data_IF_567116431208
#
_entry.id   IF_567116431208
#
_cell.length_a   1.000
_cell.length_b   1.000
_cell.length_c   1.000
_cell.angle_alpha   90.00
_cell.angle_beta   90.00
_cell.angle_gamma   90.00
#
_symmetry.space_group_name_H-M   'P 1'
#
loop_
_entity.id
_entity.type
_entity.pdbx_description
1 polymer ?
#
# COMPACT_ATOMS: atom_id res chain seq x y z
N UNK A 1 -33.25 22.90 0.92
CA UNK A 1 -32.15 23.59 1.80
C UNK A 1 -30.57 23.56 0.89
N UNK A 2 -30.29 24.68 0.49
CA UNK A 2 -28.99 24.52 -0.44
C UNK A 2 -27.99 23.89 0.45
N UNK A 3 -27.15 22.68 0.05
CA UNK A 3 -26.68 22.39 0.87
C UNK A 3 -25.02 22.99 0.92
N UNK A 4 -24.44 23.04 2.27
CA UNK A 4 -23.48 24.24 2.40
C UNK A 4 -22.02 23.66 2.07
N UNK A 5 -21.46 23.33 2.24
CA UNK A 5 -19.72 23.20 1.95
C UNK A 5 -18.79 24.08 2.23
N UNK A 6 -17.97 23.82 3.06
CA UNK A 6 -16.71 24.86 3.63
C UNK A 6 -15.54 23.66 3.25
N UNK A 7 -14.92 24.45 2.51
CA UNK A 7 -13.41 23.55 1.87
C UNK A 7 -12.11 24.86 2.64
N UNK A 8 -11.54 23.47 3.64
CA UNK A 8 -10.47 24.37 4.37
C UNK A 8 -9.12 23.76 3.71
N UNK A 9 -8.26 24.48 3.10
CA UNK A 9 -6.90 24.38 2.54
C UNK A 9 -6.40 25.52 2.05
N UNK A 10 -4.80 25.59 2.07
CA UNK A 10 -3.82 26.58 2.56
C UNK A 10 -3.84 26.89 0.11
N UNK A 11 -3.80 25.75 -0.51
CA UNK A 11 -4.04 25.68 -1.71
C UNK A 11 -4.94 26.37 -2.11
N UNK A 12 -4.72 27.79 -2.11
CA UNK A 12 -5.93 28.42 -2.81
C UNK A 12 -6.21 28.24 -3.96
N UNK A 13 -5.38 28.01 -5.30
CA UNK A 13 -5.61 27.39 -6.46
C UNK A 13 -6.63 25.85 -6.47
N UNK A 14 -6.32 25.06 -5.62
CA UNK A 14 -6.67 23.84 -5.44
C UNK A 14 -8.15 23.99 -5.03
N UNK A 15 -8.27 24.87 -4.00
CA UNK A 15 -9.34 25.18 -2.91
C UNK A 15 -10.37 26.00 -4.08
N UNK A 16 -9.98 26.76 -5.29
CA UNK A 16 -10.75 27.54 -6.27
C UNK A 16 -11.19 26.38 -6.90
N UNK A 17 -10.17 25.33 -7.51
CA UNK A 17 -10.39 23.96 -8.47
C UNK A 17 -12.01 23.49 -8.11
N UNK A 18 -11.95 22.85 -6.34
CA UNK A 18 -13.04 22.20 -6.13
C UNK A 18 -13.63 23.24 -6.01
N UNK A 19 -13.86 24.29 -5.04
CA UNK A 19 -14.71 25.28 -5.25
C UNK A 19 -15.58 25.14 -6.28
N UNK A 20 -15.17 25.47 -7.41
CA UNK A 20 -16.00 25.75 -8.98
C UNK A 20 -16.34 24.21 -9.91
N UNK A 21 -15.51 23.18 -9.02
CA UNK A 21 -16.21 22.11 -9.69
C UNK A 21 -17.88 21.31 -8.99
N UNK A 22 -17.79 21.93 -7.38
CA UNK A 22 -18.73 21.35 -6.32
C UNK A 22 -20.18 22.52 -7.09
N UNK A 23 -19.88 23.70 -7.07
CA UNK A 23 -21.04 24.61 -7.58
C UNK A 23 -21.36 24.20 -8.75
N UNK A 24 -20.70 23.57 -9.64
CA UNK A 24 -21.71 22.99 -10.85
C UNK A 24 -22.29 21.80 -10.65
N UNK A 25 -22.56 21.19 -9.29
CA UNK A 25 -23.37 20.13 -8.77
C UNK A 25 -24.19 20.39 -7.93
N UNK A 26 -24.68 21.78 -8.14
CA UNK A 26 -25.66 22.29 -7.17
C UNK A 26 -25.20 22.24 -5.13
N UNK A 27 -23.64 22.47 -5.11
CA UNK A 27 -23.73 22.86 -3.37
C UNK A 27 -22.98 24.25 -3.41
N UNK A 28 -23.45 25.00 -2.19
CA UNK A 28 -23.31 26.10 -2.18
C UNK A 28 -22.13 25.93 -1.64
N UNK A 29 -20.81 26.48 -1.87
CA UNK A 29 -19.62 26.41 -1.21
C UNK A 29 -18.88 27.56 -1.05
N UNK A 30 -17.85 27.90 0.50
CA UNK A 30 -16.87 28.33 0.80
C UNK A 30 -15.37 28.00 1.16
N UNK A 31 -14.48 29.00 1.21
CA UNK A 31 -13.08 28.63 1.08
C UNK A 31 -12.61 29.37 2.24
N UNK A 32 -11.62 28.36 3.32
CA UNK A 32 -11.11 29.09 4.41
C UNK A 32 -9.43 28.93 4.29
N UNK A 33 -8.71 29.44 3.98
CA UNK A 33 -7.23 28.80 3.91
C UNK A 33 -6.19 28.92 5.58
N UNK A 34 -6.81 29.02 6.53
CA UNK A 34 -6.51 28.35 7.71
C UNK A 34 -7.65 28.37 8.38
N UNK A 35 -7.04 27.17 9.74
CA UNK A 35 -8.00 26.99 10.86
C UNK A 35 -8.43 28.20 11.60
N UNK A 36 -8.01 29.17 11.78
CA UNK A 36 -8.64 30.34 12.07
C UNK A 36 -9.82 31.26 11.36
N UNK A 37 -9.85 31.07 10.26
CA UNK A 37 -10.35 31.59 9.13
C UNK A 37 -11.44 30.51 9.57
N UNK A 38 -11.77 29.29 8.80
CA UNK A 38 -12.60 27.75 8.85
C UNK A 38 -13.43 27.96 10.60
N UNK A 39 -12.69 28.79 11.72
CA UNK A 39 -13.58 28.88 13.03
C UNK A 39 -14.17 30.04 12.89
N UNK A 40 -13.44 30.96 11.97
CA UNK A 40 -14.99 32.20 12.18
C UNK A 40 -16.20 32.01 11.30
N UNK A 41 -16.02 31.52 9.75
CA UNK A 41 -17.23 30.31 8.75
C UNK A 41 -17.74 29.84 9.47
N UNK A 42 -17.56 28.64 10.24
CA UNK A 42 -17.97 28.06 11.55
C UNK A 42 -19.04 28.44 12.37
N UNK A 43 -18.54 29.19 13.07
CA UNK A 43 -18.65 30.35 13.79
C UNK A 43 -20.39 30.81 13.21
N UNK A 44 -20.00 31.75 12.26
CA UNK A 44 -21.62 31.80 11.34
C UNK A 44 -22.17 31.46 11.13
N UNK A 45 -22.05 29.39 11.19
CA UNK A 45 -23.36 28.76 11.06
C UNK A 45 -23.59 28.01 9.55
N UNK A 46 -24.47 27.45 9.09
CA UNK A 46 -25.14 27.45 8.06
C UNK A 46 -24.08 26.34 7.27
N UNK A 47 -23.22 25.82 7.54
CA UNK A 47 -22.49 24.56 6.65
C UNK A 47 -22.76 23.18 7.08
N UNK A 48 -23.08 22.24 5.85
CA UNK A 48 -23.51 21.02 5.94
C UNK A 48 -22.53 19.97 5.94
N UNK A 49 -21.62 20.08 5.41
CA UNK A 49 -19.97 19.94 5.50
C UNK A 49 -18.67 20.82 5.40
N UNK A 50 -17.58 19.67 5.97
CA UNK A 50 -16.52 20.76 6.15
C UNK A 50 -15.76 19.58 5.04
N UNK A 51 -14.89 20.26 4.22
CA UNK A 51 -13.72 19.50 3.80
C UNK A 51 -12.40 19.93 4.33
N UNK A 52 -11.65 19.22 5.28
CA UNK A 52 -10.67 20.22 5.64
C UNK A 52 -9.22 19.34 4.84
N UNK A 53 -8.14 20.44 4.78
CA UNK A 53 -6.72 19.99 4.59
C UNK A 53 -6.14 19.44 5.91
N UNK A 54 -5.06 18.15 6.28
CA UNK A 54 -4.26 17.89 7.13
C UNK A 54 -3.27 18.32 7.70
N UNK A 55 -2.72 19.82 6.63
CA UNK A 55 -1.90 20.63 7.05
C UNK A 55 -2.51 21.67 6.79
N UNK A 56 -2.42 22.93 7.87
CA UNK A 56 -3.02 24.29 7.67
C UNK A 56 -1.67 25.09 7.99
N UNK A 57 -1.50 26.32 7.56
CA UNK A 57 -0.20 27.41 7.41
C UNK A 57 -0.41 27.46 9.19
N UNK A 58 -1.26 27.64 10.01
CA UNK A 58 -1.66 27.85 10.86
C UNK A 58 -1.64 26.75 12.70
N UNK A 59 -2.77 25.90 11.80
CA UNK A 59 -2.93 24.43 13.06
C UNK A 59 -3.08 23.28 12.13
N UNK A 60 -2.67 22.23 12.60
CA UNK A 60 -2.94 20.57 12.37
C UNK A 60 -4.41 20.48 11.82
N UNK A 61 -4.88 20.33 10.67
CA UNK A 61 -6.16 19.93 10.69
C UNK A 61 -6.91 19.00 11.54
N UNK A 62 -6.30 18.17 12.44
CA UNK A 62 -6.44 16.81 13.83
C UNK A 62 -7.13 17.94 14.74
N UNK A 63 -6.15 19.77 14.99
CA UNK A 63 -6.81 20.58 15.94
C UNK A 63 -8.08 21.28 15.87
N UNK A 64 -7.80 21.17 14.16
CA UNK A 64 -9.53 21.84 13.85
C UNK A 64 -10.67 21.13 14.26
N UNK A 65 -10.27 19.67 13.98
CA UNK A 65 -11.25 18.74 14.34
C UNK A 65 -11.94 18.69 15.95
N UNK A 66 -10.66 18.52 16.90
CA UNK A 66 -10.88 18.65 18.27
C UNK A 66 -11.41 19.66 18.33
N UNK A 67 -11.04 21.29 17.67
CA UNK A 67 -11.82 22.12 18.61
C UNK A 67 -13.73 22.07 17.83
N UNK A 68 -14.04 21.77 16.87
CA UNK A 68 -15.48 21.09 16.49
C UNK A 68 -16.17 20.44 17.08
N UNK A 69 -15.15 19.54 17.85
CA UNK A 69 -15.66 18.52 18.89
C UNK A 69 -15.95 19.04 20.10
N UNK A 70 -15.34 20.07 20.39
CA UNK A 70 -15.58 20.70 21.98
C UNK A 70 -16.58 21.68 21.78
N UNK A 71 -16.10 22.97 20.78
CA UNK A 71 -17.22 23.93 20.37
C UNK A 71 -18.85 23.02 20.22
N UNK A 72 -18.80 21.82 19.92
CA UNK A 72 -20.63 21.35 19.69
C UNK A 72 -20.69 21.58 18.32
N UNK A 73 -20.34 21.96 17.36
CA UNK A 73 -20.11 22.24 16.05
C UNK A 73 -20.38 20.90 15.26
N UNK A 74 -22.02 20.21 15.02
CA UNK A 74 -22.54 19.09 14.61
C UNK A 74 -22.32 19.12 12.88
N UNK A 75 -21.39 19.10 12.48
CA UNK A 75 -20.91 19.56 10.70
C UNK A 75 -19.80 18.57 10.91
N UNK A 76 -20.34 17.24 9.85
CA UNK A 76 -19.43 15.93 10.18
C UNK A 76 -18.58 17.04 8.79
N UNK A 77 -17.13 16.21 8.70
CA UNK A 77 -15.80 16.49 8.40
C UNK A 77 -14.79 15.49 7.54
N UNK A 78 -14.99 15.71 6.45
CA UNK A 78 -13.99 14.79 5.51
C UNK A 78 -12.48 15.28 5.59
N UNK A 79 -11.70 14.65 6.01
CA UNK A 79 -10.09 15.15 5.94
C UNK A 79 -10.00 14.97 4.74
N UNK A 80 -8.80 15.62 4.26
CA UNK A 80 -8.20 15.37 2.74
C UNK A 80 -6.60 15.18 3.13
N UNK A 81 -5.74 14.13 2.69
CA UNK A 81 -4.59 14.00 3.13
C UNK A 81 -3.46 13.82 2.26
N UNK A 82 -2.42 14.02 2.04
CA UNK A 82 -1.23 13.25 1.22
C UNK A 82 -1.00 11.91 1.01
N UNK A 83 -0.56 10.92 0.37
CA UNK A 83 -0.60 9.51 0.60
C UNK A 83 0.56 9.51 1.62
N UNK A 84 1.57 10.28 2.03
CA UNK A 84 2.03 10.04 2.92
C UNK A 84 1.88 10.03 4.76
N UNK A 85 0.51 10.58 4.61
CA UNK A 85 -0.34 10.95 5.98
C UNK A 85 -1.40 9.83 6.24
N UNK A 86 -1.69 9.01 5.28
CA UNK A 86 -2.70 7.85 6.24
C UNK A 86 -2.76 7.39 7.14
N UNK A 87 -1.60 7.10 8.41
CA UNK A 87 -1.92 6.70 9.62
C UNK A 87 -2.81 8.20 10.33
N UNK A 88 -2.22 9.34 9.84
CA UNK A 88 -2.84 10.28 10.23
C UNK A 88 -4.93 10.44 10.02
N UNK A 89 -4.91 9.94 9.06
CA UNK A 89 -6.28 9.78 9.24
C UNK A 89 -7.46 8.90 9.66
N UNK A 90 -6.79 7.78 10.42
CA UNK A 90 -7.28 7.03 11.03
C UNK A 90 -7.41 7.35 12.85
N UNK A 91 -6.31 8.38 12.75
CA UNK A 91 -6.53 9.43 14.14
C UNK A 91 -7.68 10.02 13.82
N UNK A 92 -7.86 10.46 12.69
CA UNK A 92 -8.90 11.66 12.50
C UNK A 92 -10.26 11.05 12.66
N UNK A 93 -10.36 9.68 12.29
CA UNK A 93 -11.96 9.33 12.41
C UNK A 93 -11.86 8.44 14.02
N UNK A 94 -11.19 8.38 14.59
CA UNK A 94 -10.86 8.35 15.61
C UNK A 94 -11.50 9.67 16.88
N UNK A 95 -11.44 10.38 16.13
CA UNK A 95 -11.40 11.94 16.68
C UNK A 95 -12.85 12.44 16.42
N UNK A 96 -13.34 12.05 15.25
CA UNK A 96 -14.79 11.95 15.05
C UNK A 96 -15.10 12.65 13.29
N UNK A 97 -14.03 12.67 12.84
CA UNK A 97 -13.88 12.94 11.07
C UNK A 97 -14.85 11.94 10.70
N UNK A 98 -15.54 12.61 9.67
CA UNK A 98 -16.92 11.11 9.19
C UNK A 98 -16.20 10.24 8.07
N UNK A 99 -15.37 11.02 7.20
CA UNK A 99 -14.50 10.13 6.02
C UNK A 99 -13.10 10.73 5.87
N UNK A 100 -12.14 10.06 5.12
CA UNK A 100 -10.97 10.86 4.45
C UNK A 100 -10.77 10.85 3.11
N UNK A 101 -10.12 11.60 1.89
CA UNK A 101 -9.99 11.41 1.15
C UNK A 101 -7.93 11.91 0.73
N UNK A 102 -7.56 11.10 0.11
CA UNK A 102 -6.10 10.95 -0.44
C UNK A 102 -5.88 12.64 -1.50
N UNK A 103 -5.07 13.00 -1.81
CA UNK A 103 -4.93 13.80 -2.56
C UNK A 103 -3.60 12.89 -3.33
N UNK A 104 -3.94 13.28 -4.74
CA UNK A 104 -4.46 13.87 -5.77
C UNK A 104 -6.28 13.71 -5.48
N UNK A 105 -7.13 13.87 -4.99
CA UNK A 105 -8.45 13.78 -5.22
C UNK A 105 -9.17 13.45 -6.30
N UNK A 106 -9.41 12.09 -6.02
CA UNK A 106 -10.63 11.63 -7.13
C UNK A 106 -11.91 12.40 -7.41
N UNK A 107 -12.10 13.18 -8.02
CA UNK A 107 -14.09 14.16 -8.32
C UNK A 107 -14.51 12.70 -7.67
N UNK A 108 -14.88 11.65 -8.82
CA UNK A 108 -16.00 10.97 -8.00
C UNK A 108 -16.12 10.10 -6.94
N UNK A 109 -14.94 10.12 -6.27
CA UNK A 109 -15.07 9.27 -4.72
C UNK A 109 -15.05 10.54 -3.92
N UNK A 110 -14.79 11.51 -4.25
CA UNK A 110 -14.98 12.98 -3.20
C UNK A 110 -16.53 12.98 -3.61
N UNK A 111 -17.35 12.97 -4.61
CA UNK A 111 -18.72 13.77 -4.78
C UNK A 111 -19.88 12.07 -3.82
N UNK A 112 -19.20 10.73 -3.84
CA UNK A 112 -19.63 9.70 -3.17
C UNK A 112 -19.34 9.73 -1.72
N UNK A 113 -18.24 10.11 -0.94
CA UNK A 113 -18.13 10.28 0.31
C UNK A 113 -18.73 11.58 0.84
N UNK A 114 -18.91 12.78 0.27
CA UNK A 114 -19.80 13.64 0.34
C UNK A 114 -21.53 13.92 0.57
N UNK A 115 -22.03 13.06 -0.54
CA UNK A 115 -23.35 12.27 -0.39
C UNK A 115 -23.60 11.76 0.93
N UNK A 116 -22.50 10.09 0.78
CA UNK A 116 -22.64 9.66 2.18
C UNK A 116 -22.27 10.16 3.55
N UNK A 117 -21.59 11.18 3.49
CA UNK A 117 -21.44 11.86 4.59
C UNK A 117 -23.04 12.98 4.80
N UNK A 118 -23.28 13.25 4.02
CA UNK A 118 -24.76 14.40 4.07
C UNK A 118 -25.89 13.36 4.40
N UNK A 119 -26.28 12.13 3.71
CA UNK A 119 -27.47 11.47 3.71
C UNK A 119 -27.67 10.77 5.09
N UNK A 120 -26.14 10.56 5.79
CA UNK A 120 -26.50 9.93 7.46
C UNK A 120 -27.28 10.46 8.26
N UNK A 121 -27.98 10.03 8.86
CA UNK A 121 -28.32 10.60 10.60
C UNK A 121 -27.83 11.46 11.35
N UNK A 122 -28.23 12.64 12.21
CA UNK A 122 -27.39 12.91 12.70
C UNK A 122 -26.79 11.97 14.22
N UNK A 123 -25.71 11.63 14.24
CA UNK A 123 -25.14 11.11 15.36
C UNK A 123 -24.53 11.85 16.40
N UNK A 124 -25.72 11.46 17.26
CA UNK A 124 -25.30 12.00 19.09
C UNK A 124 -24.25 11.84 19.73
N UNK A 125 -23.61 12.81 20.04
CA UNK A 125 -22.55 12.81 21.19
C UNK A 125 -22.70 11.63 22.13
N UNK A 126 -21.14 10.78 22.48
CA UNK A 126 -20.88 10.18 23.28
C UNK A 126 -21.35 10.16 24.42
N UNK A 127 -22.74 9.83 25.21
CA UNK A 127 -22.38 10.09 27.02
C UNK A 127 -21.87 9.00 27.50
N UNK A 128 -20.75 8.99 28.68
CA UNK A 128 -20.36 8.22 29.57
C UNK A 128 -20.72 6.92 29.72
N UNK A 129 -20.25 5.48 29.72
CA UNK A 129 -20.59 4.45 30.40
C UNK A 129 -21.36 3.75 31.24
N UNK A 130 -21.71 2.87 31.10
CA UNK A 130 -20.87 1.49 31.58
C UNK A 130 -20.25 0.32 31.04
N UNK A 131 -19.26 -0.48 32.06
CA UNK A 131 -18.52 -1.64 31.06
C UNK A 131 -19.42 -2.73 31.71
N UNK A 132 -18.97 -4.15 31.58
CA UNK A 132 -19.28 -4.84 30.43
C UNK A 132 -19.79 -6.25 30.37
N UNK A 133 -20.90 -6.91 29.58
CA UNK A 133 -21.24 -7.84 29.50
C UNK A 133 -21.07 -8.97 28.12
N UNK A 134 -20.16 -9.56 28.38
CA UNK A 134 -20.13 -10.94 26.97
C UNK A 134 -21.23 -11.08 26.40
N UNK A 135 -21.21 -10.93 25.33
CA UNK A 135 -22.08 -11.96 24.24
C UNK A 135 -20.87 -12.36 22.68
N UNK A 136 -21.00 -13.28 22.57
CA UNK A 136 -20.84 -13.83 21.22
C UNK A 136 -21.22 -13.10 19.99
N UNK A 137 -20.30 -12.72 18.91
CA UNK A 137 -21.09 -12.16 17.80
C UNK A 137 -20.02 -11.33 17.09
N UNK A 138 -18.87 -12.47 16.45
CA UNK A 138 -18.10 -11.52 15.65
C UNK A 138 -18.59 -10.57 14.51
N UNK A 139 -18.66 -9.86 14.55
CA UNK A 139 -18.35 -8.66 13.93
C UNK A 139 -17.63 -8.71 12.90
N UNK A 140 -17.51 -8.95 11.56
CA UNK A 140 -16.91 -9.24 10.31
C UNK A 140 -16.16 -7.84 10.03
N UNK A 141 -15.29 -7.57 11.12
CA UNK A 141 -14.15 -6.82 10.01
C UNK A 141 -13.65 -7.53 9.34
N UNK A 142 -13.90 -7.06 7.95
CA UNK A 142 -13.74 -7.46 6.30
C UNK A 142 -12.33 -8.36 6.61
N UNK A 143 -12.17 -9.69 6.42
CA UNK A 143 -10.83 -10.34 6.69
C UNK A 143 -9.79 -9.88 5.17
N UNK A 144 -8.76 -8.98 5.34
CA UNK A 144 -8.59 -8.60 4.21
C UNK A 144 -7.51 -9.69 3.66
N UNK A 145 -7.52 -10.82 4.28
CA UNK A 145 -6.84 -11.95 4.46
C UNK A 145 -7.83 -13.45 4.11
N UNK A 146 -6.86 -14.57 3.20
CA UNK A 146 -7.54 -15.69 3.34
C UNK A 146 -6.37 -16.29 3.94
N UNK A 147 -6.79 -18.26 4.40
CA UNK A 147 -5.58 -18.83 5.00
C UNK A 147 -5.75 -20.04 4.11
N UNK A 148 -4.20 -19.93 3.49
CA UNK A 148 -4.54 -21.41 2.69
C UNK A 148 -5.05 -22.77 3.19
N UNK A 149 -5.27 -23.82 2.36
CA UNK A 149 -5.73 -25.43 2.94
C UNK A 149 -4.60 -26.18 2.50
N UNK A 150 -3.54 -26.05 2.19
CA UNK A 150 -2.74 -26.96 1.50
C UNK A 150 -2.07 -27.44 2.85
N UNK A 151 -0.93 -28.52 2.87
CA UNK A 151 -0.45 -28.93 4.11
C UNK A 151 0.69 -28.11 4.70
N UNK A 152 1.75 -26.94 3.82
CA UNK A 152 2.51 -25.89 3.64
C UNK A 152 1.71 -24.67 4.48
N UNK A 153 0.77 -24.51 3.88
CA UNK A 153 -0.18 -23.56 4.84
C UNK A 153 -0.37 -23.83 5.84
N UNK A 154 -1.73 -25.02 6.58
CA UNK A 154 -1.46 -25.30 7.33
C UNK A 154 -0.07 -25.25 8.45
N UNK A 155 1.34 -26.03 8.21
CA UNK A 155 2.22 -25.63 8.78
C UNK A 155 2.54 -24.56 9.24
N UNK A 156 2.22 -23.54 8.49
CA UNK A 156 2.94 -22.15 8.63
C UNK A 156 1.77 -21.41 9.76
N UNK A 157 0.52 -21.66 9.46
CA UNK A 157 -0.40 -21.10 10.40
C UNK A 157 0.02 -21.86 11.92
N UNK A 158 0.01 -23.40 11.72
CA UNK A 158 -0.09 -23.68 13.23
C UNK A 158 1.58 -23.10 13.87
N UNK A 159 2.48 -22.76 13.22
CA UNK A 159 3.73 -22.00 13.79
C UNK A 159 3.34 -20.72 14.07
N UNK A 160 2.95 -20.08 13.30
CA UNK A 160 2.49 -18.80 13.45
C UNK A 160 1.05 -18.66 15.20
N UNK A 161 -0.03 -19.95 15.12
CA UNK A 161 -0.40 -19.65 16.56
C UNK A 161 0.23 -20.27 17.74
N UNK A 162 1.41 -20.68 17.49
CA UNK A 162 2.41 -21.35 18.63
C UNK A 162 3.07 -20.63 18.82
N UNK A 163 3.67 -19.51 18.24
CA UNK A 163 4.57 -18.49 18.60
C UNK A 163 3.84 -17.11 18.86
N UNK A 164 2.67 -16.76 18.90
CA UNK A 164 1.97 -15.46 18.49
C UNK A 164 1.77 -14.83 20.44
N UNK A 165 1.34 -15.90 20.84
CA UNK A 165 1.27 -15.62 22.27
C UNK A 165 2.66 -15.42 23.02
N UNK A 166 3.55 -15.48 22.78
CA UNK A 166 5.30 -15.46 23.26
C UNK A 166 5.71 -14.15 22.72
N UNK A 167 6.42 -14.05 23.72
CA UNK A 167 7.57 -12.11 23.46
C UNK A 167 8.56 -12.69 22.09
N UNK A 168 8.77 -14.22 22.27
CA UNK A 168 9.92 -14.40 21.06
C UNK A 168 10.10 -13.75 20.07
N UNK A 169 11.67 -13.11 19.71
CA UNK A 169 11.61 -12.49 18.67
C UNK A 169 10.90 -13.75 17.39
N UNK A 170 10.86 -13.10 15.76
CA UNK A 170 10.24 -13.40 15.27
C UNK A 170 11.02 -13.61 13.52
N UNK A 171 11.82 -14.10 13.29
CA UNK A 171 12.45 -14.15 11.68
C UNK A 171 11.41 -15.13 10.92
N UNK A 172 11.06 -14.12 10.00
CA UNK A 172 9.90 -14.18 8.65
C UNK A 172 11.01 -14.12 7.66
N UNK A 173 10.95 -15.44 7.03
CA UNK A 173 12.01 -16.26 5.84
C UNK A 173 11.04 -16.18 4.84
N UNK A 174 11.37 -15.22 3.65
CA UNK A 174 10.64 -16.23 2.11
C UNK A 174 10.78 -15.43 1.20
N UNK A 175 10.31 -15.53 -0.30
CA UNK A 175 10.55 -14.92 -1.51
C UNK A 175 9.87 -13.20 -1.38
N UNK A 176 10.19 -11.97 -1.99
CA UNK A 176 9.27 -11.05 -2.13
C UNK A 176 8.03 -11.60 -3.08
N UNK A 177 6.85 -11.34 -2.24
CA UNK A 177 5.42 -10.83 -2.66
C UNK A 177 4.93 -12.39 -1.82
N UNK A 178 5.47 -13.10 -0.99
CA UNK A 178 4.82 -13.86 -0.51
C UNK A 178 3.83 -13.80 0.75
N UNK A 179 3.58 -12.44 1.28
CA UNK A 179 2.81 -11.99 2.02
C UNK A 179 3.45 -12.27 3.26
N UNK A 180 4.74 -11.65 4.03
CA UNK A 180 5.09 -11.39 5.18
C UNK A 180 5.02 -10.58 6.04
N UNK A 181 4.48 -9.15 5.41
CA UNK A 181 3.81 -8.16 6.56
C UNK A 181 3.00 -9.04 6.88
N UNK A 182 2.20 -9.71 6.20
CA UNK A 182 0.30 -9.98 6.23
C UNK A 182 0.63 -10.85 7.74
N UNK A 183 2.11 -11.96 7.72
CA UNK A 183 2.42 -13.07 8.89
C UNK A 183 2.82 -12.18 9.94
N UNK A 184 3.47 -11.00 9.71
CA UNK A 184 3.54 -10.52 10.78
C UNK A 184 2.27 -9.40 11.63
N UNK A 185 1.51 -8.83 11.11
CA UNK A 185 0.53 -8.71 11.02
C UNK A 185 -0.98 -9.57 11.96
N UNK A 186 -0.49 -11.03 11.43
CA UNK A 186 -1.38 -12.09 11.84
C UNK A 186 -0.51 -12.22 13.65
N UNK A 187 0.64 -12.20 13.72
CA UNK A 187 1.49 -12.72 14.81
C UNK A 187 1.46 -11.47 15.70
N UNK A 188 1.07 -10.36 15.19
CA UNK A 188 0.69 -9.72 16.45
C UNK A 188 -0.61 -9.41 16.73
N UNK A 189 -1.55 -9.75 15.87
CA UNK A 189 -3.17 -9.65 16.58
C UNK A 189 -3.78 -11.24 17.53
N UNK A 190 -2.71 -11.94 17.29
CA UNK A 190 -2.64 -13.21 17.73
C UNK A 190 -1.85 -13.11 19.06
N UNK A 191 -1.51 -12.31 19.35
CA UNK A 191 -0.57 -12.15 20.56
C UNK A 191 -1.23 -11.52 21.55
N UNK A 192 -0.02 -11.39 22.94
CA UNK A 192 -0.83 -10.73 24.25
C UNK A 192 -1.16 -9.20 24.29
N UNK A 193 -0.36 -8.40 22.87
CA UNK A 193 -0.11 -7.46 22.56
C UNK A 193 -1.13 -6.81 21.80
N UNK A 194 -2.11 -7.74 21.09
CA UNK A 194 -3.48 -7.18 19.70
C UNK A 194 -3.62 -6.04 19.79
N UNK A 195 -3.77 -5.66 21.11
CA UNK A 195 -4.62 -3.78 21.19
C UNK A 195 -3.51 -2.79 21.27
N UNK A 196 -2.20 -2.75 21.48
CA UNK A 196 -0.94 -2.19 21.54
C UNK A 196 -0.81 -1.57 19.80
N UNK A 197 0.14 -0.49 20.06
CA UNK A 197 0.66 -0.37 18.24
C UNK A 197 1.48 -1.48 17.35
N UNK A 198 1.51 -1.38 16.41
CA UNK A 198 1.64 -2.18 15.41
C UNK A 198 2.92 -1.26 14.46
N UNK A 199 3.83 -1.04 14.67
CA UNK A 199 4.65 -0.08 13.75
C UNK A 199 5.75 -1.03 12.62
N UNK A 200 5.34 -0.97 11.13
CA UNK A 200 6.03 -1.42 10.35
C UNK A 200 7.42 -0.46 9.74
N UNK A 201 8.43 -1.11 9.72
CA UNK A 201 9.65 -0.44 8.99
C UNK A 201 10.14 -0.87 7.79
N UNK A 202 10.15 -0.55 6.47
CA UNK A 202 10.42 -1.20 5.41
C UNK A 202 12.29 -0.79 5.70
N UNK A 203 13.07 -1.39 5.14
CA UNK A 203 14.78 -1.18 5.75
C UNK A 203 15.01 -0.81 4.37
N UNK A 204 14.43 -1.86 3.29
CA UNK A 204 15.04 -1.05 1.64
C UNK A 204 14.46 0.20 1.20
N UNK A 205 13.25 0.75 1.90
CA UNK A 205 12.75 1.95 1.52
C UNK A 205 13.19 3.32 2.17
N UNK A 206 14.13 3.03 3.11
CA UNK A 206 15.01 4.10 4.08
C UNK A 206 16.06 3.88 3.73
N UNK A 207 16.55 5.51 3.20
CA UNK A 207 17.59 6.12 2.76
C UNK A 207 18.54 6.21 3.97
N UNK A 208 20.07 5.33 3.64
CA UNK A 208 20.92 5.33 4.75
C UNK A 208 20.76 6.14 5.52
N UNK A 209 20.97 7.56 4.80
CA UNK A 209 21.49 8.56 6.02
C UNK A 209 20.31 8.83 6.80
N UNK A 210 19.07 8.49 6.59
CA UNK A 210 18.19 8.90 7.86
C UNK A 210 17.46 7.83 8.27
N UNK A 211 18.32 6.58 8.44
CA UNK A 211 17.83 5.28 8.97
C UNK A 211 18.11 5.37 10.43
N UNK A 212 19.25 6.22 11.30
CA UNK A 212 18.95 5.75 12.63
C UNK A 212 17.78 6.91 13.10
N UNK A 213 17.91 8.07 11.91
CA UNK A 213 16.58 8.69 12.56
C UNK A 213 14.92 8.17 12.86
N UNK A 214 14.73 7.44 11.25
CA UNK A 214 13.33 6.41 11.68
C UNK A 214 13.18 5.55 12.74
N UNK A 215 13.96 5.26 12.64
CA UNK A 215 14.52 3.98 13.80
C UNK A 215 14.88 4.53 15.46
N UNK A 216 15.10 5.49 15.65
CA UNK A 216 15.58 5.86 17.33
C UNK A 216 14.73 7.29 17.01
N UNK A 217 14.42 7.99 16.14
CA UNK A 217 14.06 9.05 16.24
C UNK A 217 15.57 9.99 16.43
N UNK A 218 14.85 11.91 16.48
CA UNK A 218 16.27 12.77 16.54
C UNK A 218 15.76 13.87 17.26
N UNK A 219 16.61 14.59 17.86
CA UNK A 219 15.96 16.58 18.24
C UNK A 219 16.39 16.93 17.88
N UNK A 220 15.53 18.34 17.29
CA UNK A 220 15.78 19.13 16.55
C UNK A 220 16.97 19.97 16.41
N UNK A 221 17.69 20.21 15.35
CA UNK A 221 19.00 20.49 15.11
C UNK A 221 20.06 19.36 15.16
N UNK A 222 19.95 18.47 14.87
CA UNK A 222 20.73 17.10 15.65
C UNK A 222 21.52 16.62 13.89
N UNK A 223 20.68 17.44 12.86
CA UNK A 223 21.77 17.60 11.88
C UNK A 223 21.14 18.36 10.68
N UNK A 224 21.51 18.49 9.61
CA UNK A 224 21.17 19.32 8.79
C UNK A 224 19.67 19.11 8.12
N UNK A 225 18.80 19.45 8.51
CA UNK A 225 17.56 19.12 7.98
C UNK A 225 16.62 19.27 9.00
N UNK A 226 16.91 18.98 10.00
CA UNK A 226 16.54 18.56 11.30
C UNK A 226 15.67 19.50 11.96
N UNK A 227 14.47 20.07 11.03
CA UNK A 227 13.50 21.55 11.60
C UNK A 227 13.00 21.20 12.88
N UNK A 228 12.28 19.72 13.62
CA UNK A 228 11.65 19.70 14.60
C UNK A 228 12.22 17.84 15.66
N UNK A 229 11.53 18.15 16.21
CA UNK A 229 11.83 16.97 17.10
C UNK A 229 11.13 15.81 16.26
N UNK A 230 11.42 14.29 16.15
CA UNK A 230 10.80 13.10 15.79
C UNK A 230 10.87 11.87 16.71
N UNK A 231 9.44 11.30 16.78
CA UNK A 231 9.58 9.73 17.41
C UNK A 231 9.92 9.06 16.55
N UNK A 232 11.02 8.12 17.27
CA UNK A 232 11.51 6.88 15.77
C UNK A 232 10.41 5.41 15.86
N UNK A 233 10.54 4.70 15.12
CA UNK A 233 9.98 3.27 15.23
C UNK A 233 9.98 3.20 16.23
N UNK A 234 11.26 2.59 17.29
CA UNK A 234 10.88 1.74 18.72
C UNK A 234 9.98 2.52 19.56
N UNK A 235 10.05 3.72 19.66
CA UNK A 235 9.19 4.63 20.73
C UNK A 235 7.96 4.41 20.16
N UNK A 236 7.64 4.74 18.91
CA UNK A 236 6.28 4.73 18.36
C UNK A 236 5.56 3.12 18.40
N UNK A 237 6.54 2.20 18.78
CA UNK A 237 5.90 0.54 19.21
C UNK A 237 6.42 0.49 20.71
N UNK A 238 6.33 1.13 21.75
CA UNK A 238 6.34 0.79 22.79
C UNK A 238 5.40 0.15 23.47
N UNK A 239 5.16 -0.76 23.68
CA UNK A 239 3.97 -1.11 24.48
C UNK A 239 3.97 -2.28 23.47
N UNK A 240 3.85 -2.37 22.00
CA UNK A 240 3.71 -2.77 20.86
C UNK A 240 4.12 -4.40 20.68
N UNK A 241 3.96 -4.24 18.85
CA UNK A 241 5.55 -4.93 18.36
C UNK A 241 5.67 -4.03 17.11
N UNK A 242 6.92 -4.24 16.84
CA UNK A 242 7.65 -3.74 15.68
C UNK A 242 8.32 -4.46 14.39
N UNK A 243 7.77 -4.42 13.64
CA UNK A 243 7.63 -5.19 12.19
C UNK A 243 9.16 -4.30 11.30
N UNK A 244 10.04 -5.22 10.96
CA UNK A 244 11.17 -4.64 10.31
C UNK A 244 10.70 -5.80 8.95
N UNK A 245 10.65 -5.00 8.03
CA UNK A 245 10.51 -5.59 6.35
C UNK A 245 11.78 -5.56 5.96
N UNK A 246 12.82 -6.45 5.28
CA UNK A 246 13.79 -6.54 4.18
C UNK A 246 15.01 -6.11 5.39
N UNK A 247 15.39 -6.65 6.49
CA UNK A 247 15.68 -6.53 7.69
C UNK A 247 17.90 -6.76 7.01
N UNK A 248 17.89 -7.44 5.71
CA UNK A 248 19.18 -7.65 5.42
C UNK A 248 19.79 -6.46 4.53
N UNK A 249 18.84 -5.34 4.69
CA UNK A 249 19.17 -3.79 3.75
C UNK A 249 19.85 -3.05 4.69
N UNK A 250 19.96 -3.36 6.04
CA UNK A 250 20.19 -2.28 6.93
C UNK A 250 21.89 -2.55 6.82
N UNK A 251 22.01 -1.01 7.06
CA UNK A 251 23.57 -0.72 7.15
C UNK A 251 24.29 -1.36 8.46
N UNK A 252 25.66 -1.40 8.48
CA UNK A 252 26.21 -2.03 9.50
C UNK A 252 26.59 -1.14 10.45
N UNK A 253 25.78 -0.09 10.80
CA UNK A 253 26.02 1.26 11.61
C UNK A 253 24.83 0.95 12.10
N UNK A 254 23.47 0.91 11.32
CA UNK A 254 22.23 0.57 11.79
C UNK A 254 22.16 -0.94 12.66
N UNK A 255 22.57 -1.99 12.55
CA UNK A 255 22.83 -3.16 13.00
C UNK A 255 23.16 -3.02 13.95
N UNK A 256 24.50 -2.56 14.35
CA UNK A 256 25.01 -1.99 15.89
C UNK A 256 23.72 -1.32 16.68
N UNK A 257 23.53 -0.35 16.28
CA UNK A 257 22.48 0.32 17.31
C UNK A 257 21.25 -0.21 17.61
N UNK A 258 20.56 -1.31 16.38
CA UNK A 258 19.36 -2.08 16.59
C UNK A 258 19.57 -3.53 17.75
N UNK A 259 20.98 -4.00 17.53
CA UNK A 259 21.22 -5.02 18.76
C UNK A 259 21.19 -4.40 20.03
N UNK A 260 22.05 -2.85 20.36
CA UNK A 260 21.94 -2.25 21.63
C UNK A 260 20.21 -2.11 21.94
N UNK A 261 19.49 -1.50 20.89
CA UNK A 261 18.28 -1.76 21.46
C UNK A 261 17.42 -2.80 21.93
N UNK A 262 17.65 -3.62 20.94
CA UNK A 262 16.72 -5.11 21.40
C UNK A 262 17.79 -5.36 23.20
N UNK A 263 19.22 -5.33 22.78
CA UNK A 263 19.57 -5.95 24.42
C UNK A 263 19.60 -5.09 25.56
N UNK A 264 19.35 -3.79 25.49
CA UNK A 264 19.54 -2.76 26.64
C UNK A 264 17.73 -2.01 26.67
N UNK A 265 17.30 -2.77 25.39
CA UNK A 265 15.80 -2.49 25.94
C UNK A 265 15.73 -0.71 25.88
N UNK A 266 16.38 -0.21 25.49
CA UNK A 266 16.45 1.16 25.67
C UNK A 266 17.37 2.07 23.94
N UNK A 267 16.77 3.24 23.56
CA UNK A 267 17.19 3.44 22.96
C UNK A 267 17.68 5.38 23.17
N UNK A 268 18.29 6.15 22.46
CA UNK A 268 18.79 7.16 22.06
C UNK A 268 18.87 8.06 21.09
N UNK A 269 17.37 9.20 20.61
CA UNK A 269 17.12 9.46 19.38
C UNK A 269 18.56 10.59 19.15
N UNK A 270 18.90 10.48 17.65
CA UNK A 270 20.22 11.54 17.46
C UNK A 270 20.11 12.65 18.06
N UNK A 271 21.47 12.89 18.39
CA UNK A 271 21.64 14.49 18.75
C UNK A 271 21.22 14.37 20.25
N UNK A 272 20.85 13.56 20.82
CA UNK A 272 20.16 13.59 22.36
C UNK A 272 21.14 12.41 23.16
N UNK A 273 21.65 12.87 24.51
CA UNK A 273 22.27 12.24 25.44
C UNK A 273 21.01 11.27 26.33
N UNK A 274 19.91 11.30 26.00
CA UNK A 274 19.00 10.51 26.73
C UNK A 274 18.62 9.57 26.53
N UNK A 275 18.46 8.59 27.40
CA UNK A 275 18.20 7.13 27.09
C UNK A 275 16.46 6.86 27.45
N UNK A 276 15.72 6.37 26.66
CA UNK A 276 14.57 5.86 26.61
C UNK A 276 14.07 4.37 26.74
N UNK A 277 13.57 3.68 27.94
CA UNK A 277 13.59 2.55 27.98
C UNK A 277 12.29 2.37 26.97
N UNK A 278 12.42 1.26 26.19
CA UNK A 278 11.61 0.67 25.29
C UNK A 278 11.41 -0.62 25.45
N UNK A 279 9.31 -1.74 25.40
CA UNK A 279 9.21 -2.93 25.80
C UNK A 279 8.22 -2.93 24.61
N UNK A 280 9.48 -3.56 23.72
CA UNK A 280 9.02 -4.33 22.12
C UNK A 280 8.73 -5.47 22.07
N UNK A 281 8.45 -5.96 21.05
CA UNK A 281 7.92 -7.16 20.24
C UNK A 281 8.93 -7.08 19.36
N UNK A 282 9.74 -7.64 18.49
CA UNK A 282 10.17 -7.53 17.37
C UNK A 282 9.91 -9.40 16.58
N UNK A 283 9.40 -8.38 15.31
CA UNK A 283 9.04 -9.35 14.08
C UNK A 283 9.85 -9.09 12.97
N UNK A 284 10.73 -10.21 12.43
CA UNK A 284 11.70 -9.27 11.56
C UNK A 284 11.45 -10.43 10.11
N UNK A 285 11.51 -9.77 8.94
CA UNK A 285 11.02 -10.51 8.27
C UNK A 285 12.48 -9.72 6.71
N UNK A 286 12.72 -11.03 6.15
CA UNK A 286 14.06 -11.37 5.03
C UNK A 286 13.51 -12.02 3.51
N UNK A 287 13.90 -11.55 2.66
CA UNK A 287 14.41 -12.56 1.26
C UNK A 287 15.30 -13.04 0.90
N UNK A 288 16.86 -12.66 1.55
CA UNK A 288 17.92 -12.69 1.81
C UNK A 288 18.73 -14.24 3.02
N UNK A 289 19.39 -14.19 2.55
CA UNK A 289 20.22 -15.54 3.04
C UNK A 289 20.94 -14.96 4.04
N UNK A 290 20.64 -14.85 5.38
CA UNK A 290 21.16 -14.09 6.64
C UNK A 290 22.84 -14.67 6.91
N UNK A 291 22.47 -16.03 6.64
CA UNK A 291 23.88 -16.91 7.24
C UNK A 291 24.89 -16.70 6.02
N UNK A 292 24.71 -16.51 4.28
CA UNK A 292 25.60 -16.35 3.70
C UNK A 292 25.79 -14.74 3.73
N UNK A 293 24.90 -13.70 4.12
CA UNK A 293 25.38 -12.29 4.51
C UNK A 293 26.47 -12.13 5.53
N UNK A 294 26.15 -12.98 6.92
CA UNK A 294 27.54 -12.70 7.56
C UNK A 294 28.48 -13.55 7.16
N UNK A 295 28.61 -14.44 6.59
CA UNK A 295 29.93 -14.76 5.63
C UNK A 295 30.62 -14.11 4.99
N UNK A 296 29.75 -12.83 4.35
CA UNK A 296 30.43 -11.98 3.47
C UNK A 296 30.61 -11.40 4.19
N UNK A 297 30.45 -11.29 5.64
CA UNK A 297 30.49 -9.72 6.67
C UNK A 297 29.58 -8.40 6.43
N UNK A 298 28.84 -8.40 5.33
CA UNK A 298 27.36 -7.61 5.70
C UNK A 298 26.32 -7.83 6.80
N UNK A 299 26.25 -8.63 6.96
CA UNK A 299 25.23 -9.31 8.21
C UNK A 299 26.01 -9.46 9.76
N UNK A 300 25.45 -9.12 10.63
CA UNK A 300 25.92 -9.33 11.96
C UNK A 300 25.86 -10.71 12.66
N UNK A 301 26.58 -11.13 12.80
CA UNK A 301 25.84 -12.69 13.50
C UNK A 301 25.36 -12.47 15.06
N UNK A 302 26.00 -11.47 15.74
CA UNK A 302 25.42 -11.46 17.04
C UNK A 302 23.66 -10.82 16.70
N UNK A 303 23.60 -9.84 16.14
CA UNK A 303 22.12 -9.56 15.82
C UNK A 303 21.45 -10.47 14.84
N UNK A 304 21.71 -11.55 14.15
CA UNK A 304 21.18 -12.55 13.47
C UNK A 304 20.72 -13.72 14.82
N UNK A 305 21.44 -13.94 15.64
CA UNK A 305 20.87 -14.53 16.97
C UNK A 305 19.99 -14.08 17.87
N UNK A 306 20.55 -12.87 17.71
CA UNK A 306 18.77 -11.71 18.59
C UNK A 306 17.46 -11.85 17.87
N UNK A 307 17.52 -11.43 16.95
CA UNK A 307 16.10 -11.44 15.65
C UNK A 307 15.64 -12.99 15.48
N UNK A 308 16.77 -14.21 15.22
CA UNK A 308 16.13 -15.03 15.28
C UNK A 308 15.95 -16.71 16.25
N UNK A 309 15.13 -15.79 16.94
CA UNK A 309 14.68 -16.40 18.32
C UNK A 309 13.63 -17.49 17.86
N UNK A 310 13.13 -17.20 16.53
CA UNK A 310 12.21 -18.44 16.49
C UNK A 310 12.26 -18.05 14.34
N UNK A 311 11.86 -19.02 13.79
CA UNK A 311 12.31 -18.98 11.78
C UNK A 311 10.75 -19.61 11.82
N UNK A 312 9.85 -18.49 10.89
CA UNK A 312 9.01 -18.99 10.30
C UNK A 312 9.48 -18.73 8.94
N UNK A 313 9.24 -20.19 7.49
CA UNK A 313 9.65 -20.06 6.59
C UNK A 313 8.30 -19.98 5.83
N UNK A 314 8.35 -18.94 5.02
CA UNK A 314 7.00 -18.19 3.95
C UNK A 314 7.38 -19.31 2.41
N UNK A 315 5.83 -20.33 2.73
CA UNK A 315 5.98 -21.37 1.15
C UNK A 315 5.77 -20.32 -0.11
N UNK A 316 6.33 -20.54 -1.14
CA UNK A 316 5.92 -19.68 -2.14
C UNK A 316 4.38 -20.68 -2.80
N UNK A 317 3.66 -19.66 -4.04
CA UNK A 317 2.61 -20.32 -4.30
C UNK A 317 3.04 -21.54 -5.05
N UNK A 318 4.05 -21.81 -5.59
CA UNK A 318 4.07 -23.09 -6.44
C UNK A 318 4.32 -23.97 -5.56
N UNK A 319 4.74 -24.28 -4.17
CA UNK A 319 4.49 -24.78 -3.13
C UNK A 319 3.14 -25.05 -2.81
N UNK A 320 2.33 -24.45 -2.81
CA UNK A 320 0.77 -24.73 -2.73
C UNK A 320 -0.28 -24.24 -3.63
N UNK A 321 0.52 -25.30 -4.95
CA UNK A 321 -1.00 -25.14 -5.87
C UNK A 321 -2.24 -24.81 -5.69
N UNK A 322 -2.78 -25.87 -5.18
CA UNK A 322 -3.89 -26.30 -4.22
C UNK A 322 -4.76 -25.23 -3.70
N UNK A 323 -3.80 -23.97 -2.87
CA UNK A 323 -4.43 -22.65 -3.05
C UNK A 323 -4.63 -21.82 -3.86
N UNK A 324 -4.03 -21.61 -5.08
CA UNK A 324 -4.10 -20.65 -6.05
C UNK A 324 -5.52 -20.34 -6.67
N UNK A 325 -6.12 -20.94 -6.89
CA UNK A 325 -7.09 -20.54 -6.97
C UNK A 325 -8.00 -19.97 -5.69
N UNK A 326 -8.35 -20.54 -4.55
CA UNK A 326 -9.08 -19.51 -3.23
C UNK A 326 -7.89 -18.60 -3.29
N UNK A 327 -7.05 -18.10 -3.48
CA UNK A 327 -6.22 -16.74 -3.83
C UNK A 327 -6.75 -15.80 -4.67
N UNK A 328 -6.52 -16.38 -5.83
CA UNK A 328 -7.59 -16.05 -7.06
C UNK A 328 -8.31 -15.79 -7.12
N UNK A 329 -9.58 -16.17 -5.92
CA UNK A 329 -11.05 -15.69 -5.38
C UNK A 329 -10.96 -14.48 -4.70
N UNK A 330 -10.17 -14.74 -3.91
CA UNK A 330 -9.92 -13.53 -2.89
C UNK A 330 -9.50 -12.61 -2.86
N UNK A 331 -8.47 -12.22 -4.58
CA UNK A 331 -8.35 -11.18 -5.20
C UNK A 331 -9.29 -10.59 -6.28
N UNK A 332 -9.96 -11.76 -6.80
CA UNK A 332 -11.17 -11.03 -7.40
C UNK A 332 -11.99 -10.51 -6.83
N UNK A 333 -12.20 -10.81 -5.40
CA UNK A 333 -13.39 -10.56 -4.78
C UNK A 333 -12.73 -8.87 -4.39
N UNK A 334 -11.53 -8.45 -4.12
CA UNK A 334 -10.91 -7.38 -3.88
C UNK A 334 -11.16 -6.43 -5.00
N UNK A 335 -10.50 -6.94 -6.00
CA UNK A 335 -10.72 -6.39 -7.45
C UNK A 335 -11.91 -5.62 -8.04
N UNK A 336 -12.74 -6.81 -7.43
CA UNK A 336 -14.61 -6.20 -7.92
C UNK A 336 -14.83 -4.75 -7.04
N UNK A 337 -14.53 -5.28 -5.78
CA UNK A 337 -14.65 -3.63 -4.87
C UNK A 337 -13.80 -2.69 -5.34
N UNK A 338 -12.78 -2.86 -5.70
CA UNK A 338 -11.91 -1.79 -6.22
C UNK A 338 -12.04 -0.89 -7.41
N UNK A 339 -12.48 -1.56 -8.12
CA UNK A 339 -12.71 -1.78 -9.98
C UNK A 339 -14.34 -1.08 -9.86
N UNK A 340 -15.48 -1.14 -8.83
CA UNK A 340 -16.92 -1.28 -8.85
C UNK A 340 -17.17 -2.33 -10.05
N UNK A 341 -16.73 -3.72 -10.11
CA UNK A 341 -17.33 -4.65 -11.36
C UNK A 341 -17.50 -5.53 -10.47
N UNK A 342 -18.71 -6.57 -10.93
CA UNK A 342 -18.88 -7.72 -10.86
C UNK A 342 -18.80 -9.20 -11.48
N UNK A 343 -16.91 -9.40 -11.55
CA UNK A 343 -17.26 -10.57 -11.74
C UNK A 343 -17.30 -11.12 -11.17
N UNK A 344 -18.10 -12.79 -11.78
CA UNK A 344 -18.56 -14.19 -11.27
C UNK A 344 -17.29 -14.69 -10.53
N UNK A 345 -15.98 -14.94 -11.41
CA UNK A 345 -15.47 -15.90 -11.23
C UNK A 345 -14.02 -15.81 -12.59
N UNK A 346 -13.59 -17.43 -12.10
CA UNK A 346 -12.38 -17.52 -13.76
C UNK A 346 -13.09 -18.55 -14.73
N UNK A 347 -13.17 -18.44 -15.57
CA UNK A 347 -13.43 -19.76 -16.66
C UNK A 347 -12.48 -21.19 -16.16
N UNK A 348 -13.31 -21.98 -16.79
CA UNK A 348 -11.80 -23.62 -16.28
C UNK A 348 -10.96 -23.80 -17.23
N UNK A 349 -10.54 -22.89 -18.14
CA UNK A 349 -9.45 -22.56 -18.67
C UNK A 349 -8.36 -21.68 -17.70
N UNK A 350 -9.06 -20.15 -17.62
CA UNK A 350 -8.00 -19.41 -16.99
C UNK A 350 -7.58 -19.78 -15.56
N UNK A 351 -8.74 -20.69 -14.70
CA UNK A 351 -8.41 -21.30 -13.31
C UNK A 351 -7.07 -22.00 -13.82
N UNK A 352 -7.59 -23.23 -14.62
CA UNK A 352 -6.11 -23.95 -15.19
C UNK A 352 -5.06 -23.49 -15.15
N UNK A 353 -5.41 -22.51 -15.91
CA UNK A 353 -3.95 -21.77 -15.85
C UNK A 353 -3.06 -20.95 -15.39
N UNK A 354 -4.16 -20.18 -14.09
CA UNK A 354 -3.65 -19.73 -12.91
C UNK A 354 -3.02 -20.58 -12.15
N UNK A 355 -3.58 -21.90 -11.99
CA UNK A 355 -2.76 -22.91 -11.06
C UNK A 355 -1.64 -23.61 -11.53
N UNK A 356 -1.53 -23.22 -12.92
CA UNK A 356 -0.59 -24.35 -13.55
C UNK A 356 0.75 -23.30 -13.55
N UNK A 357 0.67 -21.93 -13.54
CA UNK A 357 1.50 -21.13 -13.29
C UNK A 357 2.60 -20.86 -12.13
N UNK A 358 4.27 -20.79 -12.39
CA UNK A 358 5.01 -21.13 -10.89
C UNK A 358 4.77 -19.63 -10.11
N UNK A 359 4.28 -18.23 -10.62
CA UNK A 359 4.41 -17.24 -9.65
C UNK A 359 5.89 -17.02 -9.59
N UNK A 360 6.66 -16.48 -10.27
CA UNK A 360 7.82 -15.85 -9.70
C UNK A 360 7.94 -14.73 -8.90
N UNK A 361 6.79 -13.69 -8.98
CA UNK A 361 6.46 -12.50 -8.05
C UNK A 361 5.48 -13.36 -6.66
N UNK A 362 5.26 -14.66 -6.95
CA UNK A 362 4.55 -14.49 -5.90
C UNK A 362 3.08 -14.23 -5.90
N UNK A 363 2.56 -13.95 -4.39
CA UNK A 363 1.17 -13.78 -4.09
C UNK A 363 0.64 -12.09 -4.75
N UNK A 364 1.88 -11.28 -4.89
CA UNK A 364 2.21 -9.98 -5.53
C UNK A 364 1.85 -10.21 -6.51
N UNK A 365 2.31 -10.83 -7.26
CA UNK A 365 2.14 -11.08 -9.17
C UNK A 365 0.82 -11.65 -9.24
N UNK A 366 0.17 -12.72 -8.69
CA UNK A 366 -0.78 -13.28 -8.80
C UNK A 366 -2.26 -12.00 -8.24
N UNK A 367 -2.07 -11.36 -7.51
CA UNK A 367 -2.82 -10.28 -7.29
C UNK A 367 -2.83 -8.93 -8.38
N UNK A 368 -1.57 -8.93 -8.57
CA UNK A 368 -1.57 -7.64 -9.84
C UNK A 368 -2.48 -8.45 -10.82
N UNK A 369 -1.90 -9.55 -11.31
CA UNK A 369 -2.64 -9.80 -12.49
C UNK A 369 -4.15 -10.32 -12.41
N UNK A 370 -4.81 -10.89 -11.41
CA UNK A 370 -6.16 -10.75 -10.95
C UNK A 370 -6.67 -9.08 -10.92
N UNK A 371 -5.96 -8.49 -10.61
CA UNK A 371 -6.52 -7.11 -10.69
C UNK A 371 -6.80 -6.53 -11.98
N UNK A 372 -5.35 -6.65 -12.90
CA UNK A 372 -4.98 -6.45 -14.30
C UNK A 372 -6.26 -7.26 -15.08
N UNK A 373 -6.56 -8.76 -14.32
CA UNK A 373 -8.04 -9.28 -15.71
C UNK A 373 -8.99 -9.21 -15.41
N UNK A 374 -9.71 -8.22 -14.47
CA UNK A 374 -10.58 -7.82 -13.93
C UNK A 374 -10.78 -6.52 -14.38
N UNK A 375 -10.04 -6.06 -14.52
CA UNK A 375 -9.79 -4.42 -15.16
C UNK A 375 -10.37 -4.33 -16.63
N UNK A 376 -9.88 -5.71 -17.69
CA UNK A 376 -9.66 -6.26 -18.62
C UNK A 376 -11.03 -7.21 -19.23
N UNK A 377 -12.18 -7.85 -18.36
CA UNK A 377 -13.13 -8.77 -18.31
C UNK A 377 -13.89 -7.74 -19.17
N UNK A 378 -15.03 -8.34 -20.01
CA UNK A 378 -15.48 -7.73 -20.65
C UNK A 378 -17.12 -8.31 -20.34
N UNK A 379 -16.94 -9.63 -19.91
CA UNK A 379 -17.89 -10.28 -19.33
C UNK A 379 -18.01 -10.81 -18.25
N UNK A 380 -19.17 -11.60 -17.88
CA UNK A 380 -19.27 -12.16 -16.02
C UNK A 380 -18.32 -12.79 -15.10
N UNK A 381 -17.22 -13.38 -16.73
CA UNK A 381 -16.10 -14.01 -16.14
C UNK A 381 -14.76 -13.96 -16.59
N UNK A 382 -13.48 -14.00 -16.01
CA UNK A 382 -12.19 -13.87 -16.52
C UNK A 382 -12.13 -15.05 -17.60
N UNK A 383 -11.41 -14.53 -18.55
CA UNK A 383 -10.76 -15.67 -19.32
C UNK A 383 -9.28 -15.73 -19.70
N UNK A 384 -8.72 -16.90 -20.42
CA UNK A 384 -7.94 -16.68 -20.76
C UNK A 384 -7.29 -15.40 -21.79
N UNK A 385 -7.74 -15.03 -22.26
CA UNK A 385 -7.79 -13.85 -23.12
C UNK A 385 -7.49 -12.43 -22.28
N UNK A 386 -8.18 -12.48 -20.92
CA UNK A 386 -7.63 -11.38 -19.97
C UNK A 386 -6.94 -11.38 -19.38
N UNK A 387 -6.00 -12.66 -19.52
CA UNK A 387 -4.58 -13.11 -18.87
C UNK A 387 -3.35 -12.44 -19.98
N UNK A 388 -2.17 -12.32 -18.97
CA UNK A 388 -0.86 -12.37 -19.66
C UNK A 388 -1.13 -13.51 -20.25
N UNK A 389 -0.40 -13.18 -21.43
CA UNK A 389 -0.10 -14.33 -22.50
C UNK A 389 1.13 -15.51 -21.91
N UNK A 390 1.86 -15.19 -21.09
CA UNK A 390 2.84 -15.56 -19.94
C UNK A 390 2.08 -16.57 -19.36
N UNK A 391 1.60 -16.33 -18.85
CA UNK A 391 0.49 -17.53 -17.87
C UNK A 391 -0.34 -18.33 -18.21
N UNK A 392 -0.86 -18.14 -19.60
CA UNK A 392 -1.98 -18.82 -20.58
C UNK A 392 -0.77 -19.74 -21.36
N UNK A 393 0.39 -19.54 -21.53
CA UNK A 393 1.43 -20.72 -22.71
C UNK A 393 0.75 -20.03 -23.82
N UNK A 394 0.21 -19.34 -24.40
CA UNK A 394 0.32 -18.95 -25.45
C UNK A 394 1.46 -18.13 -25.66
N UNK A 395 2.16 -18.63 -26.27
CA UNK A 395 3.20 -18.11 -27.25
C UNK A 395 3.35 -17.12 -27.65
N UNK A 396 3.97 -15.61 -27.77
CA UNK A 396 3.51 -14.49 -28.76
C UNK A 396 3.67 -14.77 -30.20
N UNK A 397 3.75 -16.17 -30.66
CA UNK A 397 3.69 -16.76 -31.87
C UNK A 397 2.01 -16.40 -32.53
N UNK A 398 1.13 -16.41 -31.57
CA UNK A 398 -0.07 -16.53 -32.22
C UNK A 398 -1.17 -15.33 -31.84
N UNK A 399 -0.52 -14.32 -31.38
CA UNK A 399 -1.22 -12.94 -31.33
C UNK A 399 -0.45 -11.72 -32.60
N UNK A 400 0.20 -12.15 -33.07
CA UNK A 400 0.72 -11.28 -34.19
C UNK A 400 -0.56 -11.03 -35.57
N UNK A 401 -1.63 -10.24 -34.73
CA UNK A 401 -2.53 -9.69 -35.82
C UNK A 401 -2.54 -7.80 -35.08
N UNK A 402 -1.46 -7.46 -34.29
CA UNK A 402 -1.55 -6.63 -33.86
C UNK A 402 0.11 -5.66 -33.92
N UNK A 403 0.02 -4.24 -34.55
CA UNK A 403 1.49 -4.31 -34.69
C UNK A 403 2.19 -3.68 -33.26
N UNK A 404 3.14 -4.20 -32.91
CA UNK A 404 3.86 -3.83 -31.61
C UNK A 404 5.14 -2.92 -32.17
N UNK A 405 5.02 -1.93 -31.24
CA UNK A 405 6.26 -0.70 -31.43
C UNK A 405 7.33 -1.43 -31.12
N UNK A 406 8.91 -1.65 -32.39
CA UNK A 406 9.82 -2.08 -32.48
C UNK A 406 10.80 -1.38 -31.58
N UNK A 407 10.90 -1.70 -30.22
CA UNK A 407 12.13 -1.22 -29.60
C UNK A 407 13.63 -1.70 -29.36
N UNK A 408 13.74 -3.07 -30.02
CA UNK A 408 15.27 -3.71 -30.05
C UNK A 408 15.74 -3.35 -31.53
N UNK A 409 17.05 -2.85 -31.80
CA UNK A 409 17.49 -2.74 -32.77
C UNK A 409 17.85 -3.71 -33.73
N UNK A 410 18.53 -5.01 -33.03
CA UNK A 410 18.71 -5.97 -33.67
C UNK A 410 17.76 -6.88 -34.34
N UNK A 411 16.44 -6.87 -33.32
CA UNK A 411 14.75 -7.65 -33.81
C UNK A 411 14.20 -6.40 -34.87
N UNK A 412 14.17 -5.01 -34.85
CA UNK A 412 13.86 -4.50 -36.14
C UNK A 412 14.76 -4.37 -37.33
N UNK A 413 16.25 -5.01 -37.37
CA UNK A 413 16.67 -4.81 -38.61
C UNK A 413 16.10 -6.54 -39.42
N UNK A 414 16.23 -7.34 -38.67
CA UNK A 414 15.74 -8.56 -39.03
C UNK A 414 14.60 -8.78 -39.40
N UNK A 415 13.50 -8.01 -38.53
CA UNK A 415 12.15 -8.13 -38.89
C UNK A 415 11.84 -7.30 -40.36
N UNK A 416 12.48 -5.95 -40.63
CA UNK A 416 12.96 -5.30 -42.12
C UNK A 416 12.95 -6.39 -42.87
N UNK A 417 14.44 -6.96 -42.54
CA UNK A 417 14.55 -7.87 -43.56
C UNK A 417 13.59 -9.11 -44.22
N UNK A 418 13.11 -9.62 -43.06
CA UNK A 418 11.63 -10.39 -43.82
C UNK A 418 10.65 -10.18 -44.33
N UNK A 419 10.19 -8.80 -43.92
CA UNK A 419 9.18 -8.03 -44.73
C UNK A 419 9.95 -7.84 -45.66
N UNK A 420 11.17 -7.66 -46.28
CA UNK A 420 11.11 -7.36 -47.73
C UNK A 420 11.34 -8.33 -48.42
N UNK A 421 12.05 -9.80 -48.17
CA UNK A 421 12.08 -11.29 -48.64
C UNK A 421 10.61 -11.38 -48.75
N UNK A 422 9.52 -11.36 -48.07
CA UNK A 422 8.25 -11.93 -48.09
C UNK A 422 7.44 -10.88 -49.43
N UNK A 423 7.70 -9.93 -49.14
CA UNK A 423 7.29 -8.63 -50.49
C UNK A 423 8.01 -8.73 -51.52
N UNK A 424 8.53 -9.59 -51.67
CA UNK A 424 9.53 -9.64 -52.89
C UNK A 424 10.78 -8.53 -53.48
N UNK A 425 11.14 -7.40 -52.69
CA UNK A 425 12.08 -6.65 -52.64
C UNK A 425 10.95 -5.08 -52.86
N UNK A 426 9.63 -5.18 -52.88
CA UNK A 426 8.51 -4.28 -52.52
C UNK A 426 8.30 -3.60 -51.88
N UNK A 427 9.22 -2.24 -51.83
CA UNK A 427 9.43 -1.36 -50.31
C UNK A 427 7.62 -0.84 -49.97
N UNK A 428 7.25 -0.94 -50.79
CA UNK A 428 5.38 -0.39 -50.55
C UNK A 428 4.98 -1.45 -49.89
N UNK A 429 4.80 -2.68 -50.53
CA UNK A 429 4.46 -3.91 -49.67
C UNK A 429 5.01 -4.26 -47.95
N UNK A 430 6.29 -3.99 -48.49
CA UNK A 430 6.80 -4.39 -47.20
C UNK A 430 6.50 -3.36 -45.92
N UNK A 431 6.03 -1.69 -46.21
CA UNK A 431 5.61 -1.38 -45.33
C UNK A 431 4.53 -1.34 -44.83
N UNK A 432 3.29 -1.96 -45.61
CA UNK A 432 1.97 -2.75 -45.32
C UNK A 432 1.76 -3.75 -44.36
N UNK A 433 3.28 -4.57 -44.68
CA UNK A 433 3.53 -5.83 -43.69
C UNK A 433 3.99 -5.68 -42.36
N UNK A 434 4.44 -4.47 -42.32
CA UNK A 434 5.28 -3.80 -41.04
C UNK A 434 4.36 -2.30 -40.14
N UNK A 435 3.05 -2.48 -40.72
CA UNK A 435 2.37 -1.58 -40.24
C UNK A 435 2.74 -0.35 -40.17
N UNK A 436 3.81 0.24 -40.94
CA UNK A 436 4.54 1.52 -40.98
C UNK A 436 4.37 1.76 -42.40
N UNK A 437 4.26 3.62 -42.20
CA UNK A 437 4.62 4.25 -43.04
C UNK A 437 5.84 3.76 -44.59
N UNK A 438 5.42 4.43 -45.74
CA UNK A 438 6.01 4.13 -46.90
C UNK A 438 7.85 4.91 -45.86
N UNK A 439 7.69 5.83 -45.81
CA UNK A 439 8.89 6.98 -45.38
C UNK A 439 9.40 6.78 -43.85
N UNK A 440 8.75 6.13 -43.11
CA UNK A 440 9.12 5.54 -41.82
C UNK A 440 10.15 4.64 -42.58
N UNK A 441 9.70 3.69 -43.50
CA UNK A 441 10.42 2.34 -43.89
C UNK A 441 11.59 2.60 -44.73
N UNK A 442 11.69 3.43 -45.33
CA UNK A 442 12.91 4.16 -46.19
C UNK A 442 13.62 5.32 -45.35
N UNK A 443 13.50 5.04 -43.95
CA UNK A 443 13.98 6.25 -43.01
C UNK A 443 14.94 4.98 -42.37
N UNK A 444 14.37 3.84 -42.12
CA UNK A 444 14.95 2.61 -41.27
C UNK A 444 15.93 2.09 -42.38
N UNK A 445 15.46 1.64 -43.30
CA UNK A 445 16.05 1.11 -44.17
C UNK A 445 17.39 1.86 -44.56
N UNK A 446 17.87 2.74 -44.69
CA UNK A 446 18.45 3.82 -44.31
C UNK A 446 19.60 3.57 -43.17
N UNK A 447 18.58 3.84 -41.65
CA UNK A 447 19.59 3.66 -40.49
C UNK A 447 20.16 2.34 -40.53
N UNK A 448 19.79 1.52 -40.83
CA UNK A 448 20.30 -0.19 -41.01
C UNK A 448 20.91 -0.57 -42.29
N UNK A 449 21.58 -0.06 -42.80
CA UNK A 449 22.16 0.06 -44.46
C UNK A 449 21.78 -0.92 -44.88
N UNK A 450 20.04 -1.26 -45.03
CA UNK A 450 19.38 -2.14 -45.84
C UNK A 450 19.29 -1.45 -47.25
N UNK A 451 19.59 -2.20 -48.56
CA UNK A 451 19.61 -1.34 -49.80
C UNK A 451 18.46 -2.33 -50.58
#
# INVERSE_FOLDING_TARGET
>A
MEERILIVDDDITFALMLRTWLSKRGFGVETASSAAAARTALGAGGFSLVLSDMRLPDEDGIALLQWMAGAGVPVPVIVMTSYAEIQNAVRCMKLGARDYVAKPVNPDELLKKIREALDAPEAQAPAAKPAPRAAKGASAAALNYIEGRSDAARQLYEHIRLVAPTNMSVLVNGESGTGKEHVAQLIHRESKRAGKPFVAVDCGAVPRELAASEFFGHVKGSFTGALADKTGAFEAADGGTLFLDEVGNLTYETQVQLLRALQERRIRPVGSNREIPVDIRLVAATNEDLEAAIARGTFRADLYHRINSFTLRMPCPRQMREDIPLYADFFLDQANRELDKRIVGFDPTAAAALAAYDWPGNLRQLRNTVLSATLLAAGEYITCRDLPGEITGVSAAESAAAPHPLRDRASEEEQIRRALAAAGGNKSQAAKLLGIDRKTLYNKLHLYGIE
#
